data_IF_423559444788
#
_entry.id   IF_423559444788
#
_cell.length_a   1.000
_cell.length_b   1.000
_cell.length_c   1.000
_cell.angle_alpha   90.00
_cell.angle_beta   90.00
_cell.angle_gamma   90.00
#
_symmetry.space_group_name_H-M   'P 1'
#
loop_
_entity.id
_entity.type
_entity.pdbx_description
1 polymer ?
#
# COMPACT_ATOMS: atom_id res chain seq x y z
N UNK A 1 9.22 -0.94 -23.34
CA UNK A 1 10.58 -0.05 -23.37
C UNK A 1 11.02 0.11 -21.44
N UNK A 2 11.97 -0.16 -20.98
CA UNK A 2 12.45 0.10 -19.44
C UNK A 2 12.52 1.81 -19.90
N UNK A 3 11.78 2.06 -19.10
CA UNK A 3 12.16 4.14 -18.64
C UNK A 3 13.12 4.58 -18.11
N UNK A 4 13.67 5.57 -18.91
CA UNK A 4 15.27 6.01 -18.02
C UNK A 4 14.49 6.41 -16.69
N UNK A 5 15.78 6.66 -15.45
CA UNK A 5 16.08 6.58 -14.32
C UNK A 5 15.84 8.25 -14.25
N UNK A 6 14.65 8.66 -13.59
CA UNK A 6 14.75 10.11 -13.44
C UNK A 6 13.47 10.86 -12.06
N UNK A 7 14.21 10.92 -10.81
CA UNK A 7 13.19 11.52 -9.59
C UNK A 7 13.72 13.23 -9.64
N UNK A 8 14.21 13.64 -10.18
CA UNK A 8 14.77 15.16 -10.11
C UNK A 8 13.65 16.04 -10.27
N UNK A 9 13.12 17.08 -9.72
CA UNK A 9 12.20 17.75 -10.31
C UNK A 9 10.63 17.07 -10.33
N UNK A 10 10.36 15.80 -9.74
CA UNK A 10 9.32 15.55 -9.62
C UNK A 10 8.58 15.63 -8.38
N UNK A 11 7.42 16.26 -7.56
CA UNK A 11 6.71 16.37 -6.88
C UNK A 11 6.06 15.34 -6.05
N UNK A 12 6.98 14.69 -5.16
CA UNK A 12 6.59 13.61 -4.01
C UNK A 12 6.22 13.77 -2.95
N UNK A 13 4.70 13.22 -2.72
CA UNK A 13 4.13 13.87 -1.74
C UNK A 13 4.54 12.35 -0.36
N UNK A 14 5.01 13.32 0.39
CA UNK A 14 5.20 11.94 1.44
C UNK A 14 3.90 12.15 2.77
N UNK A 15 3.69 10.58 2.76
CA UNK A 15 2.75 10.35 3.91
C UNK A 15 3.82 10.03 5.14
N UNK A 16 2.94 10.94 6.13
CA UNK A 16 3.57 11.16 7.26
C UNK A 16 2.89 10.56 8.66
N UNK A 17 1.36 9.77 8.06
CA UNK A 17 0.72 9.32 8.34
C UNK A 17 0.31 7.66 8.14
N UNK A 18 -0.40 6.43 8.50
CA UNK A 18 -0.85 5.70 7.74
C UNK A 18 -2.43 6.20 7.50
N UNK A 19 -1.91 5.91 6.10
CA UNK A 19 -3.83 5.58 5.72
C UNK A 19 -4.64 4.71 6.15
N UNK A 20 -5.63 5.52 6.37
CA UNK A 20 -7.06 5.05 6.64
C UNK A 20 -7.73 4.79 6.10
N UNK A 21 -7.69 3.54 5.48
CA UNK A 21 -8.52 2.86 4.38
C UNK A 21 -10.01 1.71 5.59
N UNK A 22 -10.36 1.75 5.88
CA UNK A 22 -11.09 1.60 7.24
C UNK A 22 -12.46 2.66 7.32
N UNK A 23 -12.47 4.01 7.18
CA UNK A 23 -13.52 4.90 7.01
C UNK A 23 -13.34 5.28 8.84
N UNK A 24 -12.82 4.93 9.45
CA UNK A 24 -13.05 4.75 11.09
C UNK A 24 -11.94 5.78 11.81
N UNK A 25 -10.98 6.40 11.26
CA UNK A 25 -10.26 7.71 11.60
C UNK A 25 -9.80 8.12 12.97
N UNK A 26 -9.32 7.35 13.58
CA UNK A 26 -8.66 7.74 14.83
C UNK A 26 -7.18 8.60 13.93
N UNK A 27 -7.01 9.51 14.01
CA UNK A 27 -5.81 10.10 13.39
C UNK A 27 -4.16 9.64 14.20
N UNK A 28 -4.07 8.71 13.51
CA UNK A 28 -2.78 7.45 13.99
C UNK A 28 -2.11 9.03 14.25
N UNK A 29 -0.88 8.31 14.77
CA UNK A 29 0.68 9.07 14.86
C UNK A 29 1.45 8.99 14.24
N UNK A 30 2.29 10.63 13.94
CA UNK A 30 3.22 10.56 13.05
C UNK A 30 4.41 9.40 12.48
N UNK A 31 4.42 9.07 11.70
CA UNK A 31 5.29 8.14 11.48
C UNK A 31 7.01 9.16 11.52
N UNK A 32 7.81 8.89 12.50
CA UNK A 32 9.47 9.67 12.14
C UNK A 32 9.96 8.78 11.36
N UNK A 33 9.73 7.79 10.57
CA UNK A 33 10.26 6.98 9.32
C UNK A 33 10.09 8.25 7.94
N UNK A 34 8.92 8.77 8.11
CA UNK A 34 8.92 9.55 6.68
C UNK A 34 9.64 10.50 6.82
N UNK A 35 10.34 11.33 8.08
CA UNK A 35 11.01 12.62 7.62
C UNK A 35 12.81 11.87 7.07
N UNK A 36 13.30 10.27 7.13
CA UNK A 36 14.31 9.65 6.49
C UNK A 36 13.66 9.81 4.83
N UNK A 37 12.59 9.00 4.48
CA UNK A 37 11.60 9.05 3.36
C UNK A 37 12.37 10.78 2.89
N UNK A 38 11.83 11.20 3.26
CA UNK A 38 11.66 12.88 2.75
C UNK A 38 13.02 13.22 2.13
N UNK A 39 13.98 12.90 3.41
CA UNK A 39 15.29 13.40 3.28
C UNK A 39 16.10 12.88 2.39
N UNK A 40 16.13 11.22 2.29
CA UNK A 40 16.46 10.83 0.59
C UNK A 40 15.64 11.10 -0.52
N UNK A 41 14.61 11.88 -0.61
CA UNK A 41 14.17 11.96 -1.70
C UNK A 41 14.50 13.54 -1.99
N UNK A 42 14.65 14.50 -0.89
CA UNK A 42 15.35 16.09 -1.63
C UNK A 42 16.90 15.84 -1.78
N UNK A 43 17.04 14.70 -1.63
CA UNK A 43 19.10 14.07 -1.41
C UNK A 43 18.89 13.91 -3.09
N UNK A 44 17.88 13.27 -4.07
CA UNK A 44 17.62 12.95 -4.93
C UNK A 44 16.93 14.24 -5.91
N UNK A 45 17.45 15.22 -5.52
CA UNK A 45 16.44 16.71 -5.81
C UNK A 45 15.18 16.82 -6.39
N UNK A 46 14.51 15.68 -5.65
CA UNK A 46 12.71 15.88 -5.50
C UNK A 46 12.03 16.95 -4.98
N UNK A 47 10.88 18.08 -5.64
CA UNK A 47 9.94 18.37 -4.73
C UNK A 47 9.16 17.89 -3.81
N UNK A 48 9.73 17.67 -2.17
CA UNK A 48 8.98 16.90 -1.39
C UNK A 48 7.67 17.94 -0.92
N UNK A 49 6.44 17.49 -0.56
CA UNK A 49 5.69 18.03 0.43
C UNK A 49 5.02 16.96 1.18
N UNK A 50 4.67 17.20 2.41
CA UNK A 50 4.17 16.50 3.39
C UNK A 50 2.51 16.39 2.43
N UNK A 51 1.90 15.04 2.59
CA UNK A 51 0.60 14.98 1.68
C UNK A 51 -0.02 13.70 2.76
N UNK A 52 -1.37 13.55 2.73
CA UNK A 52 -2.37 12.72 3.27
C UNK A 52 -3.39 12.36 1.67
N UNK A 53 -3.41 10.91 1.75
CA UNK A 53 -4.53 10.22 0.86
C UNK A 53 -6.05 11.20 1.50
N UNK A 54 -6.89 10.89 0.06
CA UNK A 54 -8.51 10.80 1.07
C UNK A 54 -8.69 9.39 0.99
N UNK A 55 -9.82 9.55 2.67
CA UNK A 55 -9.84 8.33 2.97
C UNK A 55 -11.53 8.01 2.11
N UNK A 56 -11.67 6.57 2.03
CA UNK A 56 -12.86 6.04 1.69
C UNK A 56 -14.45 6.54 2.44
N UNK A 57 -15.29 7.03 2.41
CA UNK A 57 -16.25 7.52 3.02
C UNK A 57 -17.33 6.18 4.01
N UNK A 58 -16.73 4.92 3.38
CA UNK A 58 -17.93 3.36 3.85
C UNK A 58 -16.49 2.82 4.13
N UNK A 59 -16.57 1.76 4.63
CA UNK A 59 -15.38 0.54 4.61
C UNK A 59 -15.89 -0.18 3.54
N UNK A 60 -14.45 -0.64 2.75
CA UNK A 60 -14.26 -0.92 1.64
C UNK A 60 -13.64 -2.69 1.84
N UNK A 61 -13.39 -3.06 3.26
CA UNK A 61 -13.09 -4.18 3.23
C UNK A 61 -14.22 -4.93 2.58
N UNK A 62 -15.31 -5.09 2.92
CA UNK A 62 -16.28 -6.11 2.38
C UNK A 62 -16.29 -6.15 0.72
N UNK A 63 -15.41 -5.70 0.03
CA UNK A 63 -14.60 -5.73 -1.31
C UNK A 63 -13.76 -6.76 -1.73
N UNK A 64 -12.89 -6.67 -0.39
CA UNK A 64 -12.11 -7.79 -0.42
C UNK A 64 -12.04 -9.06 -0.02
N UNK A 65 -13.16 -8.96 0.74
CA UNK A 65 -13.83 -10.26 1.02
C UNK A 65 -14.84 -11.31 0.20
N UNK A 66 -15.42 -10.38 -0.49
CA UNK A 66 -16.31 -10.80 -1.42
C UNK A 66 -15.35 -11.27 -3.03
N UNK A 67 -14.28 -10.63 -3.21
CA UNK A 67 -12.93 -10.98 -3.84
C UNK A 67 -12.35 -12.22 -3.33
N UNK A 68 -12.32 -12.47 -2.20
CA UNK A 68 -11.75 -13.47 -1.40
C UNK A 68 -12.65 -14.97 -1.80
N UNK A 69 -14.12 -15.06 -1.55
CA UNK A 69 -14.78 -15.55 -1.53
C UNK A 69 -15.29 -16.15 -3.13
N UNK A 70 -14.92 -14.85 -3.97
CA UNK A 70 -15.38 -15.67 -5.31
C UNK A 70 -14.12 -16.53 -5.75
N UNK A 71 -12.65 -16.02 -5.57
CA UNK A 71 -11.32 -17.02 -6.21
C UNK A 71 -11.53 -17.89 -5.55
N UNK A 72 -12.21 -18.56 -4.49
CA UNK A 72 -12.10 -19.60 -3.64
C UNK A 72 -13.41 -20.66 -3.54
N UNK A 73 -14.36 -20.36 -4.17
CA UNK A 73 -15.46 -20.76 -4.79
C UNK A 73 -15.85 -22.14 -5.19
N UNK A 74 -14.56 -22.63 -5.98
CA UNK A 74 -14.85 -24.07 -6.28
C UNK A 74 -14.15 -24.96 -5.18
N UNK A 75 -13.26 -24.38 -4.29
CA UNK A 75 -12.81 -25.56 -2.97
C UNK A 75 -13.25 -24.79 -1.83
N UNK A 76 -13.59 -23.73 -1.68
CA UNK A 76 -14.12 -23.41 -0.24
C UNK A 76 -15.72 -23.50 -0.13
N UNK A 77 -16.41 -24.14 0.54
CA UNK A 77 -16.37 -24.68 1.65
C UNK A 77 -16.13 -26.34 1.61
N UNK A 78 -15.74 -26.71 0.21
CA UNK A 78 -15.83 -28.27 0.35
C UNK A 78 -14.54 -28.80 0.57
N UNK A 79 -14.06 -28.18 0.67
CA UNK A 79 -12.14 -28.81 1.01
C UNK A 79 -11.59 -27.40 1.94
N UNK A 80 -12.78 -27.15 2.64
CA UNK A 80 -12.24 -26.37 3.82
C UNK A 80 -10.78 -27.25 4.86
N UNK A 81 -10.80 -28.16 4.92
CA UNK A 81 -10.20 -28.62 6.18
C UNK A 81 -8.28 -28.64 5.35
N UNK A 82 -8.46 -28.35 4.03
CA UNK A 82 -6.81 -28.51 3.07
C UNK A 82 -6.90 -26.93 3.77
N UNK A 83 -7.28 -25.84 3.83
CA UNK A 83 -6.90 -24.37 4.48
C UNK A 83 -6.35 -24.41 5.66
N UNK A 84 -4.90 -23.91 5.92
CA UNK A 84 -4.72 -23.47 7.09
C UNK A 84 -5.62 -22.67 8.08
N UNK A 85 -5.60 -22.54 9.37
CA UNK A 85 -6.78 -21.90 10.42
C UNK A 85 -7.21 -20.66 10.32
N UNK A 86 -5.83 -20.18 9.37
CA UNK A 86 -5.73 -18.29 9.09
C UNK A 86 -6.84 -18.09 8.22
N UNK A 87 -6.45 -18.61 7.03
CA UNK A 87 -7.25 -18.53 5.94
C UNK A 87 -8.64 -19.26 5.75
N UNK A 88 -8.69 -20.57 6.76
CA UNK A 88 -10.09 -21.05 6.76
C UNK A 88 -11.29 -19.67 7.67
N UNK A 89 -10.62 -19.00 8.10
CA UNK A 89 -11.31 -18.36 9.26
C UNK A 89 -11.94 -17.24 8.35
N UNK A 90 -10.67 -16.63 7.65
CA UNK A 90 -10.78 -15.43 6.41
C UNK A 90 -12.35 -15.61 5.92
N UNK A 91 -11.88 -16.89 5.08
CA UNK A 91 -13.28 -17.15 4.05
C UNK A 91 -14.36 -17.83 4.51
N UNK A 92 -14.86 -18.14 6.28
CA UNK A 92 -15.38 -18.06 6.34
C UNK A 92 -16.04 -16.39 7.21
N UNK A 93 -15.57 -15.76 7.10
CA UNK A 93 -15.69 -14.65 7.60
C UNK A 93 -16.47 -13.97 5.68
N UNK A 94 -15.24 -14.05 5.02
CA UNK A 94 -15.63 -13.97 3.69
C UNK A 94 -17.31 -13.90 2.95
N UNK A 95 -17.53 -15.69 3.24
CA UNK A 95 -19.22 -15.74 3.01
C UNK A 95 -20.27 -15.59 3.45
N UNK A 96 -19.86 -14.36 4.01
CA UNK A 96 -20.69 -13.61 5.22
C UNK A 96 -21.18 -12.20 4.66
N UNK A 97 -20.06 -11.51 4.13
CA UNK A 97 -20.55 -10.91 3.34
C UNK A 97 -21.96 -10.18 2.67
N UNK A 98 -22.74 -9.63 3.18
CA UNK A 98 -24.21 -9.03 2.54
C UNK A 98 -24.04 -8.07 1.70
N UNK A 99 -25.22 -8.58 0.46
CA UNK A 99 -25.41 -8.01 -0.67
C UNK A 99 -25.44 -6.55 -0.54
N UNK A 100 -25.66 -6.04 0.06
CA UNK A 100 -26.26 -4.51 0.69
C UNK A 100 -24.58 -4.04 0.84
N UNK A 101 -24.12 -4.33 2.14
CA UNK A 101 -22.85 -4.17 2.63
C UNK A 101 -21.86 -4.23 1.48
N UNK A 102 -21.90 -5.45 0.32
CA UNK A 102 -20.46 -5.23 -0.98
C UNK A 102 -21.06 -4.07 -1.83
N UNK A 103 -22.51 -3.61 -2.30
CA UNK A 103 -23.00 -2.71 -2.83
C UNK A 103 -22.55 -1.08 -2.32
N UNK A 104 -22.66 -1.38 -1.17
CA UNK A 104 -22.11 0.19 -0.34
C UNK A 104 -20.28 0.07 -0.28
N UNK A 105 -19.74 -0.68 -0.06
CA UNK A 105 -18.49 -1.09 -0.30
C UNK A 105 -17.62 -0.88 -1.60
N UNK A 106 -18.65 -1.26 -2.17
CA UNK A 106 -18.19 -1.15 -3.85
C UNK A 106 -18.52 0.53 -4.41
N UNK A 107 -19.49 1.19 -3.85
CA UNK A 107 -19.51 2.69 -4.44
C UNK A 107 -18.29 3.37 -3.80
N UNK A 108 -18.41 3.33 -2.71
CA UNK A 108 -17.00 3.89 -2.05
C UNK A 108 -16.26 3.70 -2.23
N UNK A 109 -15.63 2.35 -2.33
CA UNK A 109 -14.65 2.43 -3.65
C UNK A 109 -14.07 3.15 -4.67
N UNK A 110 -15.12 3.32 -5.51
CA UNK A 110 -15.59 3.79 -6.50
C UNK A 110 -14.94 5.42 -6.38
N UNK A 111 -15.93 6.18 -5.74
CA UNK A 111 -15.91 7.50 -5.28
C UNK A 111 -14.54 7.64 -4.50
N UNK A 112 -13.84 6.88 -3.89
CA UNK A 112 -12.69 7.18 -2.95
C UNK A 112 -11.35 6.76 -4.20
N UNK A 113 -11.60 6.03 -5.65
CA UNK A 113 -10.85 5.55 -6.44
C UNK A 113 -10.33 7.87 -7.39
N UNK A 114 -11.73 7.60 -7.75
CA UNK A 114 -11.74 8.89 -8.54
C UNK A 114 -11.55 10.39 -7.71
N UNK A 115 -11.54 10.63 -6.39
CA UNK A 115 -10.94 11.53 -5.46
C UNK A 115 -9.85 11.23 -5.55
N UNK A 116 -9.44 10.07 -5.00
CA UNK A 116 -7.96 9.78 -5.10
C UNK A 116 -6.85 10.69 -5.94
N UNK A 117 -7.49 10.48 -7.43
CA UNK A 117 -7.07 10.68 -8.49
C UNK A 117 -7.48 11.93 -9.02
N UNK A 118 -8.60 12.73 -8.49
CA UNK A 118 -8.75 13.97 -8.66
C UNK A 118 -7.69 15.24 -7.45
N UNK A 119 -7.72 14.78 -6.40
CA UNK A 119 -7.57 15.82 -5.23
C UNK A 119 -5.57 15.86 -4.82
N UNK A 120 -5.02 14.86 -5.89
CA UNK A 120 -3.44 14.63 -5.71
C UNK A 120 -3.01 16.01 -6.54
N UNK A 121 -2.63 16.49 -6.17
CA UNK A 121 -1.46 17.64 -6.91
C UNK A 121 0.29 16.79 -6.75
N UNK A 122 0.63 16.38 -6.50
CA UNK A 122 1.55 15.50 -6.53
C UNK A 122 1.91 14.30 -7.56
N UNK A 123 3.01 14.27 -8.38
CA UNK A 123 3.53 13.06 -9.02
C UNK A 123 3.55 11.31 -8.52
N UNK A 124 4.32 11.74 -7.90
CA UNK A 124 4.24 10.10 -6.66
C UNK A 124 3.88 10.34 -5.36
N UNK A 125 3.75 9.56 -4.82
CA UNK A 125 3.37 9.06 -3.31
C UNK A 125 4.81 8.39 -2.97
N UNK A 126 5.23 8.77 -2.22
CA UNK A 126 6.34 8.33 -0.53
C UNK A 126 5.63 7.72 0.64
N UNK A 127 5.91 6.42 1.28
CA UNK A 127 5.76 6.24 2.21
C UNK A 127 6.92 5.32 2.63
N UNK A 128 7.14 4.87 3.88
CA UNK A 128 7.92 3.84 4.54
C UNK A 128 6.58 2.27 3.66
N UNK A 129 7.97 0.89 3.79
CA UNK A 129 7.09 -0.22 2.75
C UNK A 129 6.32 -0.75 3.85
N UNK A 130 6.31 -0.49 5.17
CA UNK A 130 5.96 -1.34 6.03
C UNK A 130 4.87 -0.53 7.18
N UNK A 131 4.23 -0.85 7.61
CA UNK A 131 3.46 0.05 9.22
C UNK A 131 4.38 -0.33 10.33
N UNK A 132 5.51 -1.72 10.51
CA UNK A 132 5.87 -1.71 11.73
C UNK A 132 7.13 -1.23 11.40
N UNK A 133 7.59 -0.47 12.08
CA UNK A 133 9.07 -0.40 12.23
C UNK A 133 10.24 -1.84 12.38
N UNK A 134 9.72 -2.45 13.16
CA UNK A 134 10.39 -3.30 12.83
C UNK A 134 9.77 -5.30 12.96
N UNK A 135 10.26 -5.90 12.13
CA UNK A 135 10.16 -6.80 11.56
C UNK A 135 9.08 -8.24 12.68
N UNK A 136 7.97 -8.46 12.74
CA UNK A 136 7.67 -8.91 13.97
C UNK A 136 8.96 -10.73 14.20
N UNK A 137 8.45 -11.16 15.31
CA UNK A 137 9.75 -12.06 15.12
C UNK A 137 8.66 -13.18 14.68
N UNK A 138 9.46 -14.48 14.10
CA UNK A 138 8.51 -15.36 13.39
C UNK A 138 7.77 -16.04 14.28
N UNK A 139 6.59 -16.90 14.02
CA UNK A 139 5.13 -17.19 14.80
C UNK A 139 4.51 -16.33 15.66
N UNK A 140 4.65 -14.70 15.64
CA UNK A 140 3.67 -14.41 16.27
C UNK A 140 2.22 -14.31 15.54
N UNK A 141 1.11 -13.87 16.14
CA UNK A 141 -0.17 -14.02 15.52
C UNK A 141 -0.66 -13.21 14.48
N UNK A 142 -0.50 -13.69 13.37
CA UNK A 142 -0.86 -12.82 12.23
C UNK A 142 -1.98 -11.98 12.61
N UNK A 143 -3.33 -12.09 13.54
CA UNK A 143 -4.32 -11.50 13.83
C UNK A 143 -4.06 -9.86 14.68
N UNK A 144 -2.78 -10.27 15.21
CA UNK A 144 -2.22 -9.35 15.80
C UNK A 144 -1.26 -7.71 14.92
N UNK A 145 -0.46 -8.07 14.15
CA UNK A 145 -0.24 -7.78 13.01
C UNK A 145 -0.27 -7.05 11.87
N UNK A 146 -1.22 -8.00 11.16
CA UNK A 146 -1.68 -8.11 9.78
C UNK A 146 -2.05 -6.13 9.56
N UNK A 147 -3.15 -5.78 10.20
CA UNK A 147 -3.61 -4.50 9.62
C UNK A 147 -2.52 -3.33 9.85
N UNK A 148 -1.74 -3.47 10.95
CA UNK A 148 -0.83 -2.49 11.46
C UNK A 148 0.39 -2.95 9.99
N UNK A 149 0.78 -3.82 10.10
CA UNK A 149 2.04 -4.38 8.81
C UNK A 149 1.94 -4.14 7.57
N UNK A 150 0.06 -4.22 7.27
CA UNK A 150 0.16 -3.68 5.39
C UNK A 150 -0.60 -2.35 5.65
N UNK A 151 -0.30 -1.17 6.06
CA UNK A 151 -1.19 -0.31 6.33
C UNK A 151 -0.84 0.89 4.89
N UNK A 152 0.43 1.16 4.72
CA UNK A 152 1.09 1.38 3.73
C UNK A 152 1.17 1.21 2.60
N UNK A 153 0.85 0.19 2.00
CA UNK A 153 1.15 -0.95 0.84
C UNK A 153 -0.77 -1.35 0.47
N UNK A 154 -1.43 -1.54 1.58
CA UNK A 154 -2.66 -2.11 1.12
C UNK A 154 -3.67 -1.32 0.75
N UNK A 155 -3.54 0.62 0.76
CA UNK A 155 -4.23 1.60 0.17
C UNK A 155 -3.85 1.76 -1.42
N UNK A 156 -2.85 1.25 -1.95
CA UNK A 156 -2.31 1.51 -3.40
C UNK A 156 -2.78 0.04 -3.94
N UNK A 157 -3.44 -1.20 -3.59
CA UNK A 157 -3.64 -2.24 -3.77
C UNK A 157 -4.99 -1.87 -3.95
N UNK A 158 -5.85 -1.18 -3.33
CA UNK A 158 -7.05 -0.92 -3.47
C UNK A 158 -7.93 0.43 -4.43
N UNK A 159 -6.35 1.48 -4.72
CA UNK A 159 -6.17 2.57 -5.68
C UNK A 159 -6.29 2.03 -7.00
N UNK A 160 -5.79 0.57 -7.12
CA UNK A 160 -5.43 0.13 -8.32
C UNK A 160 -3.98 0.96 -8.71
N UNK A 161 -2.92 1.32 -7.54
CA UNK A 161 -2.23 2.13 -8.57
C UNK A 161 -0.75 1.52 -8.58
N UNK A 162 -0.29 1.59 -9.42
CA UNK A 162 1.50 0.93 -9.66
C UNK A 162 1.94 1.73 -8.39
N UNK A 163 2.67 0.20 -7.46
CA UNK A 163 3.46 0.74 -6.66
C UNK A 163 4.68 -0.30 -6.31
N UNK A 164 6.16 0.26 -6.01
CA UNK A 164 7.35 -0.49 -5.63
C UNK A 164 7.82 -0.58 -4.76
N UNK A 165 8.86 -0.91 -3.61
CA UNK A 165 9.50 -0.98 -2.55
C UNK A 165 11.07 -1.24 -2.87
N UNK A 166 11.51 -0.56 -2.37
CA UNK A 166 13.23 0.06 -2.64
C UNK A 166 13.75 -0.02 -1.18
N UNK A 167 13.72 -1.00 -0.38
CA UNK A 167 14.50 -0.82 0.71
C UNK A 167 12.95 -0.82 1.50
N UNK A 168 13.62 0.15 2.43
CA UNK A 168 12.74 0.92 3.57
C UNK A 168 11.38 1.94 2.86
N UNK A 169 11.78 2.17 1.29
CA UNK A 169 10.83 3.14 0.73
C UNK A 169 9.95 2.18 0.04
N UNK A 170 8.79 2.95 0.24
CA UNK A 170 7.80 2.41 -1.26
C UNK A 170 7.03 4.09 -1.85
N UNK A 171 7.31 3.60 -3.07
CA UNK A 171 6.81 4.66 -4.10
C UNK A 171 5.45 4.08 -4.83
N UNK A 172 4.85 4.96 -5.01
CA UNK A 172 3.25 4.53 -5.66
C UNK A 172 3.18 6.20 -6.50
N UNK A 173 1.79 5.33 -7.55
CA UNK A 173 1.84 6.94 -8.57
C UNK A 173 0.70 6.56 -9.54
N UNK A 174 0.37 7.10 -10.40
CA UNK A 174 -0.72 6.70 -11.07
C UNK A 174 -0.42 6.70 -12.58
N UNK A 175 0.82 6.74 -13.01
CA UNK A 175 1.70 6.13 -13.89
C UNK A 175 2.82 5.24 -14.20
N UNK A 176 2.68 3.80 -14.35
CA UNK A 176 3.49 2.88 -14.22
C UNK A 176 5.07 3.00 -14.55
N UNK A 177 5.31 3.85 -15.88
CA UNK A 177 6.32 4.33 -16.48
C UNK A 177 7.28 5.65 -15.39
N UNK A 178 6.33 6.23 -14.88
CA UNK A 178 7.32 6.78 -13.67
C UNK A 178 7.62 6.49 -12.36
N UNK A 179 6.51 5.17 -11.94
CA UNK A 179 6.80 5.20 -10.51
C UNK A 179 8.00 4.15 -10.95
N UNK A 180 8.21 3.53 -12.21
CA UNK A 180 9.73 2.64 -12.70
C UNK A 180 10.68 3.42 -12.78
N UNK A 181 10.47 4.36 -13.55
CA UNK A 181 11.55 5.91 -13.84
C UNK A 181 11.85 6.07 -12.36
N UNK A 182 11.26 6.84 -11.42
CA UNK A 182 11.63 7.35 -9.99
C UNK A 182 12.71 6.26 -9.22
N UNK A 183 12.47 4.88 -8.91
CA UNK A 183 12.43 4.02 -8.68
C UNK A 183 13.96 3.30 -9.30
N UNK A 184 14.40 3.19 -10.54
CA UNK A 184 15.48 3.36 -11.13
C UNK A 184 16.52 4.35 -10.74
N UNK A 185 16.22 5.24 -10.71
CA UNK A 185 17.30 6.58 -9.95
C UNK A 185 17.00 6.04 -8.42
N UNK A 186 16.48 5.93 -8.42
CA UNK A 186 16.49 5.94 -5.87
C UNK A 186 17.32 4.96 -5.74
N UNK A 187 17.24 3.73 -6.53
CA UNK A 187 18.16 1.93 -6.23
C UNK A 187 19.17 2.62 -6.45
N UNK A 188 19.88 3.56 -7.47
CA UNK A 188 20.94 3.44 -7.81
C UNK A 188 22.30 4.64 -6.80
N UNK A 189 21.31 4.97 -6.13
CA UNK A 189 21.68 5.88 -4.84
C UNK A 189 21.95 4.91 -3.69
N UNK A 190 21.59 3.59 -3.56
CA UNK A 190 21.14 2.67 -2.18
C UNK A 190 22.52 2.49 -1.77
N UNK A 191 23.13 2.15 -0.78
CA UNK A 191 24.13 1.17 0.10
C UNK A 191 23.74 -0.30 -0.56
N UNK A 192 22.88 -0.60 -1.02
CA UNK A 192 22.48 -2.40 -1.16
C UNK A 192 23.36 -2.35 -2.43
N UNK A 193 24.24 -1.57 -3.33
CA UNK A 193 24.67 -2.24 -4.74
C UNK A 193 26.11 -2.80 -3.79
N UNK A 194 25.75 -3.97 -3.75
CA UNK A 194 27.18 -4.99 -3.24
C UNK A 194 27.78 -4.66 -4.87
N UNK A 195 29.34 -4.35 -4.61
CA UNK A 195 30.20 -4.39 -5.58
C UNK A 195 30.43 -5.52 -6.16
N UNK A 196 29.52 -5.40 -7.41
CA UNK A 196 29.97 -6.56 -8.54
C UNK A 196 31.16 -6.04 -9.15
N UNK A 197 32.60 -5.45 -8.37
CA UNK A 197 33.55 -5.21 -9.19
C UNK A 197 34.34 -6.24 -8.61
N UNK A 198 34.12 -7.41 -7.19
CA UNK A 198 35.14 -8.07 -6.93
C UNK A 198 34.92 -9.51 -7.33
N UNK A 199 34.98 -10.05 -8.50
CA UNK A 199 34.69 -11.45 -8.43
C UNK A 199 35.98 -11.80 -9.98
#
# INVERSE_FOLDING_TARGET
PVPAPRVAGLRVGVLTHPPDVTGAAARGERDARADVVAERLRDADAIVTETRLPVPDADTWPVFYAEAAAAHAETFPSRSSEYGATVRAKLEQASRVGSDELRSARAALTAWRARAAAELEVDLIASPTLGLADLPPAGVDELQIRLPFSTYTRVFSYLGWPAIAIGDLQLAGRDVGMVIAAALALDRGSPLHLDASSR
#
